data_IF_285020345756
#
_entry.id   IF_285020345756
#
_cell.length_a   1.000
_cell.length_b   1.000
_cell.length_c   1.000
_cell.angle_alpha   90.00
_cell.angle_beta   90.00
_cell.angle_gamma   90.00
#
_symmetry.space_group_name_H-M   'P 1'
#
loop_
_entity.id
_entity.type
_entity.pdbx_description
1 polymer ?
#
# COMPACT_ATOMS: atom_id res chain seq x y z
N UNK A 1 4.04 11.43 -22.87
CA UNK A 1 4.95 11.16 -21.44
C UNK A 1 4.80 10.45 -20.71
N UNK A 2 5.19 9.88 -20.09
CA UNK A 2 5.11 8.32 -19.43
C UNK A 2 5.94 8.66 -18.22
N UNK A 3 5.18 8.86 -16.84
CA UNK A 3 5.77 9.32 -16.19
C UNK A 3 5.18 7.92 -14.62
N UNK A 4 6.44 7.72 -13.93
CA UNK A 4 6.12 6.14 -13.37
C UNK A 4 5.68 6.75 -11.41
N UNK A 5 4.97 6.48 -10.73
CA UNK A 5 4.46 7.10 -9.29
C UNK A 5 4.64 5.59 -8.58
N UNK A 6 6.05 5.46 -7.53
CA UNK A 6 5.74 4.42 -6.81
C UNK A 6 5.04 5.07 -5.01
N UNK A 7 4.50 3.52 -4.81
CA UNK A 7 3.67 3.61 -3.12
C UNK A 7 3.65 2.47 -2.87
N UNK A 8 3.10 2.48 -1.32
CA UNK A 8 3.46 1.27 -0.80
C UNK A 8 2.17 1.50 0.17
N UNK A 9 1.68 0.06 -0.47
CA UNK A 9 -0.31 -0.25 0.52
C UNK A 9 -0.93 0.73 0.22
N UNK A 10 -0.96 1.54 -0.98
CA UNK A 10 -1.68 2.30 -0.98
C UNK A 10 -2.07 2.68 -2.51
N UNK A 11 -2.01 2.04 -3.39
CA UNK A 11 -2.15 1.78 -4.74
C UNK A 11 -3.79 1.81 -5.34
N UNK A 12 -4.26 1.63 -4.58
CA UNK A 12 -6.06 1.79 -4.89
C UNK A 12 -6.84 3.26 -4.35
N UNK A 13 -6.19 4.00 -3.51
CA UNK A 13 -6.60 5.34 -2.70
C UNK A 13 -5.29 5.61 -3.89
N UNK A 14 -4.40 6.04 -4.32
CA UNK A 14 -3.83 6.53 -5.29
C UNK A 14 -4.56 6.59 -7.02
N UNK A 15 -4.99 5.23 -7.17
CA UNK A 15 -5.66 5.12 -8.11
C UNK A 15 -6.74 6.09 -8.37
N UNK A 16 -7.60 6.09 -7.36
CA UNK A 16 -9.16 6.92 -7.08
C UNK A 16 -8.33 8.76 -7.48
N UNK A 17 -7.40 8.89 -6.55
CA UNK A 17 -7.18 10.65 -6.40
C UNK A 17 -6.67 10.59 -7.80
N UNK A 18 -5.78 9.98 -9.01
CA UNK A 18 -5.27 10.40 -10.01
C UNK A 18 -6.44 10.19 -11.06
N UNK A 19 -6.94 9.18 -11.18
CA UNK A 19 -8.21 8.96 -11.94
C UNK A 19 -9.44 10.31 -11.83
N UNK A 20 -9.68 10.79 -10.36
CA UNK A 20 -10.24 11.99 -9.92
C UNK A 20 -9.76 12.97 -10.34
N UNK A 21 -8.63 13.38 -10.57
CA UNK A 21 -7.88 14.60 -11.57
C UNK A 21 -7.86 14.46 -12.51
N UNK A 22 -7.53 13.44 -13.53
CA UNK A 22 -7.44 12.59 -15.06
C UNK A 22 -8.78 13.30 -15.40
N UNK A 23 -9.71 12.82 -15.03
CA UNK A 23 -11.62 13.65 -15.10
C UNK A 23 -11.75 15.20 -14.94
N UNK A 24 -11.36 15.71 -13.91
CA UNK A 24 -10.77 17.44 -13.66
C UNK A 24 -10.20 18.00 -15.14
N UNK A 25 -9.20 16.87 -15.33
CA UNK A 25 -8.45 17.85 -16.44
C UNK A 25 -8.87 17.04 -17.97
N UNK A 26 -9.44 16.50 -18.41
CA UNK A 26 -10.26 15.58 -19.18
C UNK A 26 -10.58 17.10 -20.56
N UNK A 27 -10.43 17.23 -21.30
CA UNK A 27 -10.42 18.21 -22.52
C UNK A 27 -11.78 18.92 -22.73
N UNK A 28 -12.58 17.86 -22.31
CA UNK A 28 -14.45 17.89 -21.86
C UNK A 28 -14.80 18.17 -20.98
N UNK A 29 -14.52 18.39 -20.09
CA UNK A 29 -14.63 18.22 -18.34
C UNK A 29 -15.93 19.72 -17.97
N UNK A 30 -16.61 19.09 -17.90
CA UNK A 30 -17.80 20.66 -17.25
C UNK A 30 -17.18 21.48 -15.53
N UNK A 31 -16.08 20.87 -15.58
CA UNK A 31 -15.81 21.25 -14.16
C UNK A 31 -14.68 22.13 -14.43
N UNK A 32 -13.70 21.69 -15.25
CA UNK A 32 -12.44 22.44 -15.24
C UNK A 32 -12.76 24.10 -16.26
N UNK A 33 -13.95 24.00 -17.05
CA UNK A 33 -13.96 25.62 -17.53
C UNK A 33 -14.63 26.36 -16.28
N UNK A 34 -15.65 25.92 -15.63
CA UNK A 34 -15.82 27.05 -14.24
C UNK A 34 -15.24 27.44 -13.64
N UNK A 35 -13.96 26.24 -13.01
CA UNK A 35 -12.51 26.29 -12.41
C UNK A 35 -11.71 27.10 -13.17
N UNK A 36 -11.45 27.21 -14.03
CA UNK A 36 -10.56 28.20 -15.11
C UNK A 36 -10.83 29.40 -15.02
N UNK A 37 -12.22 29.60 -15.22
CA UNK A 37 -12.90 30.70 -15.49
C UNK A 37 -12.90 31.95 -14.20
N UNK A 38 -12.83 31.36 -13.13
CA UNK A 38 -12.83 31.59 -12.08
C UNK A 38 -11.38 32.72 -11.36
N UNK A 39 -10.56 31.45 -11.83
CA UNK A 39 -9.23 31.69 -11.28
C UNK A 39 -8.89 32.48 -12.65
N UNK A 40 -9.23 32.72 -13.54
CA UNK A 40 -8.28 34.04 -14.51
C UNK A 40 -9.54 35.13 -14.12
N UNK A 41 -10.65 35.26 -13.84
CA UNK A 41 -11.33 36.28 -13.62
C UNK A 41 -10.91 37.01 -12.33
N UNK A 42 -10.89 36.11 -11.17
CA UNK A 42 -10.20 36.68 -9.82
C UNK A 42 -8.19 37.03 -10.22
N UNK A 43 -7.48 36.39 -10.93
CA UNK A 43 -6.70 35.99 -10.96
C UNK A 43 -6.23 37.79 -11.92
N UNK A 44 -7.48 38.02 -12.80
CA UNK A 44 -7.19 39.49 -14.05
C UNK A 44 -7.93 40.03 -13.04
N UNK A 45 -8.53 40.29 -12.26
CA UNK A 45 -8.96 41.78 -11.19
C UNK A 45 -7.89 41.89 -10.32
N UNK A 46 -7.62 40.81 -9.66
CA UNK A 46 -5.94 41.11 -8.96
C UNK A 46 -4.79 41.81 -9.37
N UNK A 47 -4.65 41.24 -10.81
CA UNK A 47 -3.32 41.64 -12.00
C UNK A 47 -4.20 43.48 -11.76
N UNK A 48 -5.08 43.51 -12.62
CA UNK A 48 -5.94 45.00 -12.82
C UNK A 48 -5.50 45.89 -11.44
N UNK A 49 -6.26 45.41 -10.17
CA UNK A 49 -5.76 46.35 -9.33
C UNK A 49 -4.26 46.73 -8.97
N UNK A 50 -3.65 45.65 -8.84
CA UNK A 50 -2.07 46.11 -8.85
C UNK A 50 -1.63 46.55 -9.64
N UNK A 51 -1.81 46.69 -10.90
CA UNK A 51 -1.35 47.58 -12.29
C UNK A 51 -2.04 49.69 -11.52
N UNK A 52 -2.89 49.62 -11.17
CA UNK A 52 -3.55 50.62 -10.77
C UNK A 52 -2.66 51.27 -9.89
N UNK A 53 -2.51 50.91 -8.98
CA UNK A 53 -1.49 51.47 -7.97
C UNK A 53 -0.20 51.62 -8.08
N UNK A 54 0.62 51.00 -9.16
CA UNK A 54 1.91 50.94 -9.16
C UNK A 54 2.42 52.00 -10.23
N UNK A 55 1.80 52.33 -11.04
CA UNK A 55 1.52 53.32 -12.09
C UNK A 55 2.82 52.89 -13.26
N UNK A 56 3.01 51.23 -13.52
CA UNK A 56 3.92 50.94 -14.45
C UNK A 56 3.35 49.44 -14.91
N UNK A 57 2.53 49.50 -15.71
CA UNK A 57 2.11 48.10 -16.24
C UNK A 57 3.47 47.41 -17.00
N UNK A 58 4.23 47.99 -17.83
CA UNK A 58 5.07 47.15 -18.59
C UNK A 58 6.03 45.94 -17.78
N UNK A 59 6.55 46.71 -16.62
CA UNK A 59 7.77 46.04 -15.58
C UNK A 59 6.71 44.58 -15.24
N UNK A 60 5.70 44.84 -14.25
CA UNK A 60 5.09 44.43 -13.26
C UNK A 60 4.21 42.92 -14.42
N UNK A 61 3.80 42.98 -15.66
CA UNK A 61 3.55 42.16 -16.61
C UNK A 61 4.42 41.59 -16.88
N UNK A 62 5.38 41.91 -17.82
CA UNK A 62 6.60 41.20 -17.67
C UNK A 62 7.65 40.27 -16.86
N UNK A 63 7.87 40.89 -15.77
CA UNK A 63 8.35 40.04 -14.68
C UNK A 63 8.00 38.90 -14.10
N UNK A 64 6.11 39.12 -13.93
CA UNK A 64 5.43 38.13 -13.52
C UNK A 64 4.59 37.49 -14.06
N UNK A 65 3.63 38.32 -14.70
CA UNK A 65 2.72 37.98 -15.16
C UNK A 65 2.72 37.56 -16.39
N UNK A 66 3.60 37.55 -17.48
CA UNK A 66 3.58 36.39 -18.22
C UNK A 66 4.75 35.17 -18.16
N UNK A 67 5.78 35.44 -17.25
CA UNK A 67 6.43 34.20 -16.72
C UNK A 67 5.44 33.13 -15.70
N UNK A 68 4.73 34.02 -14.55
CA UNK A 68 3.58 32.84 -14.27
C UNK A 68 2.87 32.20 -14.79
N UNK A 69 2.21 33.13 -16.28
CA UNK A 69 1.27 32.40 -16.71
C UNK A 69 1.98 31.51 -18.07
N UNK A 70 3.19 31.83 -18.31
CA UNK A 70 3.90 30.68 -19.17
C UNK A 70 4.16 29.50 -18.21
N UNK A 71 4.60 30.02 -17.15
CA UNK A 71 5.01 28.72 -16.29
C UNK A 71 3.67 27.88 -16.20
N UNK A 72 2.44 28.65 -15.55
CA UNK A 72 1.48 27.75 -15.41
C UNK A 72 0.72 26.53 -16.85
N UNK A 73 0.63 27.44 -18.00
CA UNK A 73 0.60 26.77 -18.87
C UNK A 73 1.22 25.68 -19.28
N UNK A 74 2.54 26.22 -19.45
CA UNK A 74 3.46 25.07 -19.81
C UNK A 74 3.58 23.64 -18.50
N UNK A 75 2.97 24.24 -17.42
CA UNK A 75 2.79 22.98 -16.30
C UNK A 75 1.65 22.15 -16.56
N UNK A 76 0.24 22.52 -16.91
CA UNK A 76 -0.87 22.30 -16.44
C UNK A 76 -1.67 22.18 -17.67
N UNK A 77 -0.97 22.70 -19.11
CA UNK A 77 -1.88 22.46 -20.45
C UNK A 77 -0.98 20.88 -21.04
N UNK A 78 0.26 20.46 -21.09
CA UNK A 78 0.39 19.10 -21.68
C UNK A 78 -0.23 18.22 -20.71
N UNK A 79 -0.31 17.21 -21.69
CA UNK A 79 -1.00 15.78 -20.80
C UNK A 79 0.10 14.99 -20.52
N UNK A 80 0.34 14.16 -19.67
CA UNK A 80 1.03 13.11 -19.63
C UNK A 80 -0.15 12.17 -19.22
N UNK A 81 0.60 11.03 -18.97
CA UNK A 81 0.53 9.38 -18.67
C UNK A 81 0.98 9.09 -17.20
N UNK A 82 0.56 8.51 -16.48
CA UNK A 82 0.94 7.93 -15.27
C UNK A 82 0.53 6.35 -14.87
N UNK A 83 1.86 6.01 -14.46
CA UNK A 83 1.51 4.57 -14.22
C UNK A 83 2.18 4.37 -12.88
N UNK A 84 1.01 4.72 -12.13
CA UNK A 84 1.09 3.77 -10.37
C UNK A 84 1.65 2.27 -10.35
N UNK A 85 2.70 1.83 -9.41
CA UNK A 85 3.36 1.12 -9.24
C UNK A 85 3.09 0.77 -7.50
N UNK A 86 2.77 0.08 -6.73
CA UNK A 86 2.57 -0.44 -5.77
C UNK A 86 3.06 -1.28 -5.14
N UNK A 87 4.30 -1.51 -4.68
CA UNK A 87 5.44 -2.63 -3.87
C UNK A 87 4.79 -3.65 -3.34
N UNK A 88 3.35 -3.25 -2.71
CA UNK A 88 2.78 -4.12 -1.40
C UNK A 88 1.70 -4.61 -2.14
N UNK A 89 0.66 -3.99 -2.50
CA UNK A 89 -1.21 -4.51 -3.24
C UNK A 89 -0.74 -4.64 -4.48
N UNK A 90 -0.03 -4.48 -5.54
CA UNK A 90 -0.52 -4.64 -6.56
C UNK A 90 0.85 -5.30 -7.41
N UNK A 91 -0.03 -6.54 -7.95
CA UNK A 91 0.59 -7.45 -8.86
C UNK A 91 1.09 -6.31 -10.01
N UNK A 92 0.27 -5.87 -11.13
CA UNK A 92 0.53 -5.08 -12.41
C UNK A 92 0.22 -3.47 -11.80
N UNK A 93 1.12 -2.77 -12.58
CA UNK A 93 1.58 -1.67 -12.61
C UNK A 93 0.10 -1.01 -13.20
N UNK A 94 -0.78 -0.26 -12.75
CA UNK A 94 -2.09 0.93 -13.34
C UNK A 94 -1.66 2.09 -13.95
N UNK A 95 -2.37 2.01 -15.47
CA UNK A 95 -2.17 3.15 -16.27
C UNK A 95 -3.14 4.29 -15.48
N UNK A 96 -3.20 5.36 -15.61
CA UNK A 96 -3.43 6.69 -15.25
C UNK A 96 -3.52 7.25 -16.47
N UNK A 97 -4.59 8.07 -17.33
CA UNK A 97 -4.15 9.23 -18.54
C UNK A 97 -4.86 10.45 -18.23
N UNK A 98 -4.17 11.64 -19.10
CA UNK A 98 -5.56 12.74 -18.86
C UNK A 98 -4.64 13.44 -17.37
N UNK A 99 -3.12 13.49 -17.03
CA UNK A 99 -3.05 14.14 -15.83
C UNK A 99 -1.93 15.07 -16.14
N UNK A 100 -1.94 16.33 -15.25
CA UNK A 100 -1.34 17.39 -16.28
C UNK A 100 0.23 17.22 -16.10
N UNK A 101 1.01 17.57 -16.59
CA UNK A 101 2.37 17.31 -16.55
C UNK A 101 3.13 17.74 -15.27
N UNK A 102 2.54 18.95 -14.91
CA UNK A 102 3.43 19.11 -13.42
C UNK A 102 2.84 18.17 -12.48
N UNK A 103 1.81 17.81 -12.03
CA UNK A 103 1.30 17.05 -10.85
C UNK A 103 2.10 15.79 -11.25
N UNK A 104 1.85 15.19 -12.26
CA UNK A 104 2.88 14.06 -13.01
C UNK A 104 4.16 13.92 -12.56
N UNK A 105 4.92 15.48 -12.79
CA UNK A 105 5.90 15.37 -12.40
C UNK A 105 6.73 15.82 -11.54
N UNK A 106 5.93 16.06 -10.86
CA UNK A 106 6.13 16.38 -9.15
C UNK A 106 6.20 15.25 -8.26
N UNK A 107 4.81 14.50 -8.65
CA UNK A 107 4.76 13.49 -7.91
C UNK A 107 5.38 12.22 -7.90
N UNK A 108 6.20 12.07 -9.36
CA UNK A 108 7.27 10.88 -9.88
C UNK A 108 8.10 11.32 -9.03
N UNK A 109 8.53 12.52 -9.30
CA UNK A 109 10.05 12.89 -8.53
C UNK A 109 9.82 12.41 -6.97
N UNK A 110 8.87 13.20 -6.14
CA UNK A 110 9.03 12.99 -4.74
C UNK A 110 8.74 11.51 -4.79
N UNK A 111 7.93 10.40 -5.26
CA UNK A 111 7.61 9.18 -5.11
C UNK A 111 9.22 8.17 -5.54
N UNK A 112 10.09 8.92 -6.30
CA UNK A 112 11.23 8.11 -6.83
C UNK A 112 12.22 8.20 -5.62
N UNK A 113 12.20 9.67 -5.05
CA UNK A 113 13.03 10.00 -4.01
C UNK A 113 12.60 9.42 -3.00
N UNK A 114 11.28 8.86 -2.22
CA UNK A 114 10.84 8.15 -0.94
C UNK A 114 11.08 6.78 -1.14
N UNK A 115 10.86 5.74 -2.58
CA UNK A 115 11.40 4.76 -3.01
C UNK A 115 12.95 4.37 -3.14
N UNK A 116 13.51 5.09 -3.30
CA UNK A 116 15.31 5.34 -3.66
C UNK A 116 15.50 4.94 -1.91
N UNK A 117 15.14 6.03 -1.42
CA UNK A 117 15.63 6.24 0.59
C UNK A 117 15.08 5.20 1.46
N UNK A 118 13.89 4.35 0.96
CA UNK A 118 13.28 3.51 1.07
C UNK A 118 14.07 2.25 0.94
N UNK A 119 14.67 2.03 -0.30
CA UNK A 119 15.97 1.03 -0.72
C UNK A 119 16.98 1.20 -0.06
N UNK A 120 17.53 2.25 0.12
CA UNK A 120 18.96 2.55 0.85
C UNK A 120 18.67 2.19 2.29
N UNK A 121 17.55 2.37 3.15
CA UNK A 121 17.01 1.85 4.63
C UNK A 121 17.38 0.57 4.52
N UNK A 122 16.42 0.02 3.65
CA UNK A 122 16.25 -1.54 3.59
C UNK A 122 17.42 -2.64 3.27
N UNK A 123 18.34 -1.67 2.81
CA UNK A 123 19.72 -2.24 2.43
C UNK A 123 21.09 -2.03 2.88
N UNK A 124 20.80 -1.40 4.15
CA UNK A 124 21.96 -1.13 4.56
C UNK A 124 21.74 -0.85 6.69
N UNK A 125 20.64 -0.45 6.56
CA UNK A 125 19.84 -0.70 8.09
C UNK A 125 19.08 -2.02 8.82
N UNK A 126 19.25 -3.02 8.12
CA UNK A 126 18.37 -3.92 7.99
C UNK A 126 19.53 -5.25 8.36
N UNK A 127 19.59 -5.82 9.20
CA UNK A 127 20.62 -7.22 9.09
C UNK A 127 20.20 -7.74 7.97
N UNK A 128 20.72 -8.62 6.82
CA UNK A 128 20.78 -9.32 6.06
C UNK A 128 20.42 -11.01 6.65
N UNK A 129 20.19 -10.97 7.54
CA UNK A 129 19.80 -12.13 7.83
C UNK A 129 19.98 -13.49 7.16
N UNK A 130 21.27 -14.03 6.85
CA UNK A 130 21.83 -15.22 6.05
C UNK A 130 21.03 -16.27 5.76
N UNK A 131 20.10 -16.02 4.62
CA UNK A 131 19.57 -16.96 4.35
C UNK A 131 17.66 -16.58 4.29
N UNK A 132 17.01 -15.60 4.74
CA UNK A 132 16.10 -15.16 3.92
C UNK A 132 16.31 -13.91 3.46
N UNK A 133 15.92 -14.50 1.56
CA UNK A 133 16.36 -13.47 0.72
C UNK A 133 15.59 -11.75 1.28
N UNK A 134 16.37 -11.13 0.82
CA UNK A 134 16.35 -9.58 0.96
C UNK A 134 15.51 -8.55 0.60
N UNK A 135 14.34 -9.74 0.01
CA UNK A 135 12.59 -9.20 -0.08
C UNK A 135 11.71 -9.38 0.64
N UNK A 136 12.21 -10.10 1.81
CA UNK A 136 11.25 -10.85 2.94
C UNK A 136 11.43 -10.46 4.21
N UNK A 137 12.53 -9.57 4.72
CA UNK A 137 12.64 -9.11 5.90
C UNK A 137 13.23 -7.52 5.46
N UNK A 138 12.80 -6.53 4.99
CA UNK A 138 12.47 -5.18 4.77
C UNK A 138 11.92 -4.66 5.61
N UNK A 139 12.14 -3.60 5.72
CA UNK A 139 11.13 -2.07 6.39
C UNK A 139 9.65 -2.35 6.03
N UNK A 140 9.53 -2.51 4.69
CA UNK A 140 8.48 -2.60 4.12
C UNK A 140 7.99 -4.27 4.41
N UNK A 141 8.57 -5.14 4.94
CA UNK A 141 7.68 -6.37 5.44
C UNK A 141 6.56 -5.98 6.36
N UNK A 142 6.51 -5.66 7.30
CA UNK A 142 5.39 -5.14 7.97
C UNK A 142 3.84 -4.93 7.12
N UNK A 143 4.42 -3.79 6.37
CA UNK A 143 2.68 -3.03 5.19
C UNK A 143 3.02 -4.56 4.12
N UNK A 144 4.04 -5.50 3.84
CA UNK A 144 3.42 -6.60 2.94
C UNK A 144 2.97 -7.66 4.12
N UNK A 145 2.86 -7.89 5.20
CA UNK A 145 2.43 -8.47 6.28
C UNK A 145 1.08 -7.94 6.20
N UNK A 146 0.73 -7.20 6.42
CA UNK A 146 -0.49 -6.30 6.45
C UNK A 146 -1.22 -6.80 5.85
N UNK A 147 -0.71 -6.03 4.32
CA UNK A 147 -1.76 -6.06 3.05
C UNK A 147 -1.71 -7.93 2.61
N UNK A 148 -1.17 -8.76 2.98
CA UNK A 148 -1.00 -10.58 2.81
C UNK A 148 -2.44 -11.01 4.13
N UNK A 149 -1.98 -10.34 5.07
CA UNK A 149 -3.20 -11.10 6.26
C UNK A 149 -4.70 -10.10 5.67
N UNK A 150 -4.68 -9.08 5.36
CA UNK A 150 -5.57 -8.32 4.70
C UNK A 150 -6.48 -9.76 3.52
N UNK A 151 -5.73 -10.02 2.75
CA UNK A 151 -6.05 -10.99 1.49
C UNK A 151 -6.77 -12.66 2.40
N UNK A 152 -6.35 -13.07 3.51
CA UNK A 152 -6.37 -14.05 4.06
C UNK A 152 -7.48 -13.71 5.21
N UNK A 153 -8.98 -13.89 4.79
CA UNK A 153 -10.44 -13.02 5.36
C UNK A 153 -10.74 -14.35 5.58
N UNK A 154 -10.72 -14.55 7.39
CA UNK A 154 -11.69 -16.24 7.42
C UNK A 154 -13.23 -15.52 7.92
N UNK A 155 -13.91 -16.02 7.53
CA UNK A 155 -15.67 -15.18 6.97
C UNK A 155 -15.82 -15.83 8.41
N UNK A 156 -15.73 -17.27 9.27
CA UNK A 156 -16.57 -17.72 10.39
C UNK A 156 -15.55 -16.86 11.37
N UNK A 157 -16.19 -16.28 12.55
CA UNK A 157 -15.96 -15.68 13.53
C UNK A 157 -15.11 -16.80 14.48
N UNK A 158 -16.18 -18.05 14.81
CA UNK A 158 -15.84 -19.50 15.60
C UNK A 158 -15.00 -19.72 14.49
N UNK A 159 -14.24 -20.14 13.44
CA UNK A 159 -13.29 -20.62 12.50
C UNK A 159 -12.03 -19.83 12.75
N UNK A 160 -12.21 -18.55 12.76
CA UNK A 160 -11.37 -17.47 13.12
C UNK A 160 -10.76 -17.34 14.90
N UNK A 161 -11.43 -17.56 15.76
CA UNK A 161 -10.96 -17.69 16.95
C UNK A 161 -10.39 -19.01 17.07
N UNK A 162 -10.39 -20.02 16.64
CA UNK A 162 -10.13 -21.02 16.47
C UNK A 162 -8.93 -21.42 15.85
N UNK A 163 -8.56 -20.99 14.82
CA UNK A 163 -7.38 -20.71 14.09
C UNK A 163 -6.24 -19.90 14.75
N UNK A 164 -6.84 -18.53 15.45
CA UNK A 164 -5.79 -17.77 15.80
C UNK A 164 -5.47 -18.38 17.16
N UNK A 165 -6.19 -19.58 17.69
CA UNK A 165 -5.34 -19.98 19.11
C UNK A 165 -4.85 -20.99 18.88
N UNK A 166 -5.04 -22.05 17.57
CA UNK A 166 -4.32 -22.69 17.21
C UNK A 166 -3.45 -22.77 16.16
N UNK A 167 -2.69 -21.74 15.91
CA UNK A 167 -1.39 -20.80 15.67
C UNK A 167 -0.57 -20.44 16.95
N UNK A 168 -1.41 -20.18 17.56
CA UNK A 168 -0.80 -19.43 19.08
C UNK A 168 -0.18 -20.16 19.70
N UNK A 169 -0.93 -21.11 19.99
CA UNK A 169 -0.19 -22.39 20.74
C UNK A 169 0.31 -23.32 20.29
N UNK A 170 0.12 -23.50 18.89
CA UNK A 170 0.30 -24.86 17.89
C UNK A 170 1.96 -24.64 17.59
N UNK A 171 1.83 -23.48 17.43
CA UNK A 171 2.89 -23.27 15.95
C UNK A 171 3.95 -21.77 17.13
N UNK A 172 3.62 -20.70 17.24
CA UNK A 172 4.05 -19.40 17.52
C UNK A 172 5.01 -20.32 19.11
N UNK A 173 4.04 -20.53 20.08
CA UNK A 173 4.85 -20.98 21.61
C UNK A 173 6.12 -21.91 21.84
N UNK A 174 5.39 -23.29 20.94
CA UNK A 174 6.47 -23.86 20.53
C UNK A 174 7.81 -23.91 19.80
N UNK A 175 7.57 -23.02 18.54
CA UNK A 175 8.98 -23.07 17.60
C UNK A 175 9.04 -21.61 17.10
N UNK A 176 8.66 -20.73 18.13
CA UNK A 176 9.53 -19.53 17.07
C UNK A 176 9.68 -18.53 18.62
N UNK A 177 8.94 -18.44 19.39
CA UNK A 177 8.93 -18.23 20.77
C UNK A 177 9.81 -18.68 21.95
N UNK A 178 9.42 -20.21 21.97
CA UNK A 178 10.00 -21.25 23.07
C UNK A 178 11.26 -21.97 22.68
N UNK A 179 11.40 -22.02 21.16
CA UNK A 179 12.08 -23.00 20.21
C UNK A 179 12.22 -24.45 20.98
N UNK A 180 11.54 -25.10 21.84
CA UNK A 180 11.02 -26.29 22.45
C UNK A 180 11.51 -27.49 21.64
N UNK A 181 11.53 -27.28 20.65
CA UNK A 181 11.96 -28.41 19.45
C UNK A 181 13.25 -28.39 18.86
N UNK A 182 13.49 -27.17 18.98
CA UNK A 182 14.54 -26.68 18.06
C UNK A 182 15.12 -26.66 16.24
N UNK A 183 13.30 -26.77 16.14
CA UNK A 183 13.43 -26.41 15.15
C UNK A 183 12.58 -24.86 14.18
N UNK A 184 13.04 -24.07 15.08
CA UNK A 184 12.92 -22.28 14.76
C UNK A 184 13.24 -22.03 13.38
N UNK A 185 14.37 -22.55 12.68
CA UNK A 185 15.09 -22.01 11.38
C UNK A 185 13.88 -22.56 10.62
N UNK A 186 13.64 -23.70 10.67
CA UNK A 186 12.82 -24.09 9.45
C UNK A 186 11.14 -23.75 9.78
N UNK A 187 10.65 -23.86 11.15
CA UNK A 187 9.58 -23.35 11.00
C UNK A 187 9.36 -21.19 10.10
N UNK A 188 10.73 -20.87 10.62
CA UNK A 188 10.70 -19.63 9.72
C UNK A 188 10.82 -19.75 8.33
N UNK A 189 11.41 -21.13 7.53
CA UNK A 189 11.51 -20.65 6.25
C UNK A 189 10.39 -21.63 6.15
N UNK A 190 9.34 -22.42 6.59
CA UNK A 190 8.24 -23.12 6.12
C UNK A 190 7.18 -22.28 5.34
N UNK A 191 6.40 -22.95 3.98
CA UNK A 191 5.64 -22.03 3.50
C UNK A 191 3.92 -22.04 3.55
N UNK A 192 4.37 -23.73 4.36
CA UNK A 192 2.81 -24.22 4.69
C UNK A 192 3.09 -24.72 6.15
N UNK A 193 2.44 -23.84 7.13
CA UNK A 193 2.46 -23.79 8.63
C UNK A 193 1.90 -25.19 8.88
N UNK A 194 0.94 -25.39 8.50
CA UNK A 194 -0.27 -26.89 9.02
C UNK A 194 0.50 -27.98 8.70
N UNK A 195 1.18 -28.52 7.20
CA UNK A 195 1.92 -29.49 6.99
C UNK A 195 2.90 -29.15 7.98
N UNK A 196 3.44 -28.38 8.18
CA UNK A 196 4.95 -28.64 8.92
C UNK A 196 4.56 -28.78 10.88
N UNK A 197 3.44 -28.22 10.94
CA UNK A 197 2.39 -28.90 12.41
C UNK A 197 2.00 -30.26 12.21
N UNK A 198 1.74 -30.97 10.83
CA UNK A 198 1.33 -32.73 11.24
C UNK A 198 2.72 -33.27 11.20
N UNK A 199 4.00 -32.92 10.40
CA UNK A 199 5.12 -33.88 10.24
C UNK A 199 6.15 -33.73 11.52
N UNK A 200 5.76 -32.45 12.32
CA UNK A 200 6.18 -32.20 14.04
C UNK A 200 5.27 -31.24 14.74
N UNK A 201 4.54 -32.48 15.47
CA UNK A 201 3.33 -32.64 16.15
C UNK A 201 3.66 -31.79 17.94
N UNK A 202 3.69 -30.88 18.59
CA UNK A 202 3.99 -30.46 19.69
C UNK A 202 3.09 -31.37 20.67
N UNK A 203 3.85 -31.99 21.78
CA UNK A 203 2.89 -33.28 22.44
C UNK A 203 2.53 -33.17 23.79
N UNK A 204 2.55 -31.77 24.30
CA UNK A 204 2.40 -31.14 25.71
C UNK A 204 1.43 -29.30 25.44
N UNK A 205 1.20 -29.27 23.90
CA UNK A 205 0.15 -28.61 23.46
C UNK A 205 -1.01 -28.89 23.41
N UNK A 206 -2.01 -27.70 23.53
CA UNK A 206 -3.50 -28.18 22.92
C UNK A 206 -4.38 -26.65 23.11
N UNK A 207 -5.66 -26.51 22.23
CA UNK A 207 -6.02 -25.35 22.23
C UNK A 207 -7.63 -25.64 22.94
N UNK A 208 -7.99 -24.63 23.43
CA UNK A 208 -10.04 -24.53 23.87
C UNK A 208 -10.61 -24.42 22.37
N UNK A 209 -10.93 -25.20 21.73
CA UNK A 209 -11.71 -26.05 20.59
C UNK A 209 -13.08 -25.41 20.83
N UNK A 210 -13.41 -24.03 20.23
CA UNK A 210 -15.42 -23.85 20.06
C UNK A 210 -15.84 -24.65 18.64
N UNK A 211 -16.83 -25.55 19.06
CA UNK A 211 -17.39 -26.14 18.18
C UNK A 211 -18.27 -25.34 17.51
N UNK A 212 -18.00 -25.48 16.25
CA UNK A 212 -19.69 -24.44 15.69
C UNK A 212 -20.90 -25.32 15.59
N UNK A 213 -21.41 -25.91 16.18
CA UNK A 213 -22.67 -26.74 16.12
C UNK A 213 -23.12 -26.58 17.55
N UNK A 214 -22.51 -26.11 18.56
CA UNK A 214 -23.21 -26.47 20.04
C UNK A 214 -22.26 -25.11 20.59
N UNK A 215 -21.80 -24.06 20.31
CA UNK A 215 -20.77 -22.98 21.27
C UNK A 215 -19.97 -23.72 22.06
N UNK A 216 -19.94 -25.30 22.15
CA UNK A 216 -19.37 -25.36 23.57
C UNK A 216 -17.58 -25.59 23.71
N UNK A 217 -17.13 -25.47 24.87
CA UNK A 217 -15.50 -25.26 24.43
C UNK A 217 -14.93 -26.55 24.89
N UNK A 218 -14.47 -27.35 24.19
CA UNK A 218 -13.79 -28.60 24.64
C UNK A 218 -12.19 -28.26 24.46
N UNK A 219 -11.26 -28.96 25.66
CA UNK A 219 -9.68 -29.23 25.20
C UNK A 219 -9.58 -30.26 24.07
N UNK A 220 -8.75 -29.65 23.02
CA UNK A 220 -8.26 -30.30 22.16
C UNK A 220 -6.58 -30.12 22.09
N UNK A 221 -6.16 -31.40 21.83
CA UNK A 221 -4.66 -31.82 22.28
C UNK A 221 -3.91 -30.58 20.34
N UNK A 222 -3.13 -30.62 20.35
CA UNK A 222 -2.63 -29.90 18.74
C UNK A 222 -2.73 -31.03 17.71
N UNK A 223 -2.37 -32.33 18.10
CA UNK A 223 -2.65 -33.68 17.37
C UNK A 223 -3.90 -33.73 16.92
N UNK A 224 -5.23 -33.56 17.99
CA UNK A 224 -6.97 -33.35 17.60
C UNK A 224 -7.20 -32.39 16.51
N UNK A 225 -6.59 -31.21 17.27
CA UNK A 225 -6.91 -30.08 16.51
C UNK A 225 -6.69 -29.83 14.97
N UNK A 226 -5.38 -30.15 14.87
CA UNK A 226 -4.85 -30.09 13.24
C UNK A 226 -5.61 -30.33 12.42
N UNK A 227 -6.28 -31.68 12.22
CA UNK A 227 -7.23 -31.94 11.15
C UNK A 227 -8.24 -31.42 11.31
N UNK A 228 -9.08 -30.81 12.07
CA UNK A 228 -10.53 -30.12 12.46
C UNK A 228 -9.89 -28.71 11.62
N UNK A 229 -9.18 -28.33 12.25
CA UNK A 229 -8.63 -26.55 11.77
C UNK A 229 -8.42 -26.73 10.00
N UNK A 230 -7.13 -27.66 10.14
CA UNK A 230 -7.28 -27.79 8.39
C UNK A 230 -8.79 -28.07 7.47
N UNK A 231 -9.61 -29.40 7.84
CA UNK A 231 -10.89 -29.23 7.36
C UNK A 231 -11.72 -27.61 7.37
N UNK A 232 -11.57 -26.81 8.22
CA UNK A 232 -12.45 -25.64 8.51
C UNK A 232 -11.78 -24.50 8.18
N UNK A 233 -10.76 -24.84 7.54
CA UNK A 233 -9.88 -23.76 6.20
C UNK A 233 -10.17 -23.85 5.36
N UNK A 234 -10.40 -25.72 4.48
CA UNK A 234 -10.84 -26.16 2.88
C UNK A 234 -12.22 -25.66 2.92
N UNK A 235 -12.87 -25.37 3.94
CA UNK A 235 -14.53 -24.96 3.53
C UNK A 235 -14.51 -23.61 3.07
N UNK A 236 -14.08 -22.86 3.90
CA UNK A 236 -13.83 -21.29 3.16
C UNK A 236 -13.34 -21.08 1.54
#
# INVERSE_FOLDING_TARGET
MDYVIYTFGGGDLLWHVFNGIGRVFASNSEYFTPVGHLALTIGGIWAATRAIFRGNIGIFAMEWFFPSIFIFTLLFAPKATVWLKDEVSMNAPVKVDNIPIGIAMFASLSSQTSYFVSKMLENHLLPAYEGLSSRKTGIMFGAKAVAKIRDVQIQDPVTLTNTKEFLRQCFMKPYIIGNILGKKAAAQQTNDIIGFIEQNIPNNFGIYYREPSNLGISFKTCRQATPLIKAAIHKE
#
